data_IF_638093015040
#
_entry.id   IF_638093015040
#
_cell.length_a   1.000
_cell.length_b   1.000
_cell.length_c   1.000
_cell.angle_alpha   90.00
_cell.angle_beta   90.00
_cell.angle_gamma   90.00
#
_symmetry.space_group_name_H-M   'P 1'
#
loop_
_entity.id
_entity.type
_entity.pdbx_description
1 polymer ?
#
# COMPACT_ATOMS: atom_id res chain seq x y z
N UNK A 1 -22.64 -17.13 -55.89
CA UNK A 1 -22.06 -17.52 -55.34
C UNK A 1 -21.57 -17.17 -54.26
N UNK A 2 -22.53 -17.24 -52.73
CA UNK A 2 -22.36 -16.00 -52.18
C UNK A 2 -21.48 -15.42 -50.97
N UNK A 3 -21.22 -13.90 -51.42
CA UNK A 3 -20.10 -13.21 -50.46
C UNK A 3 -20.36 -14.00 -48.88
N UNK A 4 -20.96 -14.60 -48.34
CA UNK A 4 -21.03 -14.58 -46.72
C UNK A 4 -20.38 -15.74 -46.25
N UNK A 5 -19.82 -16.46 -47.09
CA UNK A 5 -18.52 -17.45 -46.06
C UNK A 5 -17.47 -16.45 -45.87
N UNK A 6 -17.13 -15.55 -46.64
CA UNK A 6 -15.98 -14.89 -46.16
C UNK A 6 -15.78 -14.26 -44.90
N UNK A 7 -16.90 -13.97 -44.42
CA UNK A 7 -17.47 -13.09 -42.86
C UNK A 7 -17.36 -14.07 -42.05
N UNK A 8 -17.66 -15.48 -42.03
CA UNK A 8 -17.84 -16.75 -41.28
C UNK A 8 -16.54 -17.70 -41.24
N UNK A 9 -15.75 -17.56 -42.05
CA UNK A 9 -14.56 -17.94 -41.87
C UNK A 9 -13.15 -17.21 -41.18
N UNK A 10 -13.90 -16.33 -40.62
CA UNK A 10 -13.02 -15.44 -39.74
C UNK A 10 -13.81 -15.33 -38.54
N UNK A 11 -14.64 -16.39 -38.22
CA UNK A 11 -15.09 -16.53 -36.94
C UNK A 11 -14.77 -17.71 -36.03
N UNK A 12 -13.61 -18.52 -35.87
CA UNK A 12 -13.70 -19.56 -35.39
C UNK A 12 -13.46 -19.28 -33.75
N UNK A 13 -14.36 -19.66 -33.26
CA UNK A 13 -14.58 -19.21 -31.74
C UNK A 13 -13.06 -19.99 -30.84
N UNK A 14 -12.13 -20.77 -30.88
CA UNK A 14 -11.13 -20.68 -30.56
C UNK A 14 -10.08 -19.59 -30.81
N UNK A 15 -10.08 -18.86 -31.95
CA UNK A 15 -9.24 -17.67 -31.93
C UNK A 15 -10.11 -16.52 -31.07
N UNK A 16 -11.92 -16.66 -30.68
CA UNK A 16 -12.34 -15.40 -30.36
C UNK A 16 -11.68 -15.13 -28.45
N UNK A 17 -11.78 -16.91 -28.38
CA UNK A 17 -10.84 -17.22 -26.97
C UNK A 17 -9.89 -16.17 -26.49
N UNK A 18 -8.82 -15.69 -27.34
CA UNK A 18 -7.22 -15.23 -27.59
C UNK A 18 -8.13 -13.61 -27.48
N UNK A 19 -9.52 -13.54 -27.92
CA UNK A 19 -10.07 -12.06 -28.46
C UNK A 19 -10.29 -10.83 -27.72
N UNK A 20 -10.32 -11.53 -25.98
CA UNK A 20 -10.24 -10.80 -24.75
C UNK A 20 -9.34 -9.55 -24.87
N UNK A 21 -8.40 -9.71 -25.50
CA UNK A 21 -7.24 -8.40 -25.81
C UNK A 21 -7.62 -7.91 -26.99
N UNK A 22 -8.11 -8.38 -28.12
CA UNK A 22 -8.13 -7.50 -28.76
C UNK A 22 -9.10 -6.34 -29.09
N UNK A 23 -10.10 -6.30 -27.77
CA UNK A 23 -11.41 -5.36 -27.38
C UNK A 23 -10.94 -4.16 -26.67
N UNK A 24 -10.61 -2.92 -27.05
CA UNK A 24 -10.26 -2.14 -26.43
C UNK A 24 -10.98 -1.51 -25.18
N UNK A 25 -11.62 -1.81 -25.05
CA UNK A 25 -12.54 -1.74 -23.81
C UNK A 25 -12.25 -3.10 -23.04
N UNK A 26 -11.91 -3.55 -22.86
CA UNK A 26 -11.24 -5.35 -22.35
C UNK A 26 -10.19 -4.53 -21.70
N UNK A 27 -8.98 -4.43 -22.49
CA UNK A 27 -7.84 -3.65 -22.32
C UNK A 27 -8.01 -2.62 -21.20
N UNK A 28 -8.99 -1.67 -21.13
CA UNK A 28 -9.21 -0.46 -20.65
C UNK A 28 -9.60 -0.96 -19.12
N UNK A 29 -10.59 -1.93 -19.23
CA UNK A 29 -10.70 -2.49 -17.83
C UNK A 29 -10.02 -3.48 -17.03
N UNK A 30 -9.24 -4.15 -17.21
CA UNK A 30 -7.95 -4.84 -16.81
C UNK A 30 -7.03 -3.69 -16.42
N UNK A 31 -6.69 -2.67 -17.46
CA UNK A 31 -5.65 -1.72 -16.83
C UNK A 31 -6.24 -0.94 -16.08
N UNK A 32 -7.52 -0.97 -15.92
CA UNK A 32 -8.39 0.49 -14.71
C UNK A 32 -8.05 -0.80 -13.50
N UNK A 33 -8.77 -1.57 -13.28
CA UNK A 33 -9.15 -2.35 -12.21
C UNK A 33 -7.34 -3.00 -11.72
N UNK A 34 -6.29 -2.70 -12.47
CA UNK A 34 -4.97 -3.48 -11.91
C UNK A 34 -4.35 -1.98 -11.48
N UNK A 35 -5.21 -0.80 -11.63
CA UNK A 35 -4.65 0.42 -11.39
C UNK A 35 -5.13 0.61 -9.77
N UNK A 36 -6.54 0.43 -10.19
CA UNK A 36 -7.31 0.78 -9.07
C UNK A 36 -6.59 -0.20 -7.44
N UNK A 37 -6.56 -1.42 -8.17
CA UNK A 37 -5.51 -2.23 -7.13
C UNK A 37 -4.60 -1.69 -6.54
N UNK A 38 -3.41 -1.58 -7.11
CA UNK A 38 -2.53 -0.52 -6.48
C UNK A 38 -2.52 0.19 -5.95
N UNK A 39 -3.39 1.08 -6.39
CA UNK A 39 -4.09 2.64 -5.87
C UNK A 39 -4.65 2.34 -4.44
N UNK A 40 -5.62 1.55 -4.12
CA UNK A 40 -5.70 0.89 -2.66
C UNK A 40 -4.61 0.32 -2.12
N UNK A 41 -3.85 -0.49 -3.10
CA UNK A 41 -3.00 -0.85 -1.75
C UNK A 41 -1.61 0.48 -1.29
N UNK A 42 -1.26 0.96 -2.39
CA UNK A 42 -0.40 2.28 -1.55
C UNK A 42 -1.38 3.43 -1.00
N UNK A 43 -3.04 3.39 -0.94
CA UNK A 43 -3.52 4.32 0.15
C UNK A 43 -3.73 3.62 1.23
N UNK A 44 -3.53 2.26 1.25
CA UNK A 44 -3.53 1.36 2.76
C UNK A 44 -2.24 1.59 3.13
N UNK A 45 -1.00 1.37 2.13
CA UNK A 45 0.56 1.16 2.89
C UNK A 45 0.58 3.03 3.44
N UNK A 46 0.03 3.78 2.84
CA UNK A 46 0.14 5.32 3.46
C UNK A 46 -0.09 5.81 4.76
N UNK A 47 -1.36 4.86 4.99
CA UNK A 47 -2.62 5.49 5.82
C UNK A 47 -1.58 4.51 6.83
N UNK A 48 -0.97 3.39 6.86
CA UNK A 48 -0.72 2.93 7.70
C UNK A 48 0.69 3.25 8.26
N UNK A 49 1.68 3.78 7.53
CA UNK A 49 2.67 4.73 7.72
C UNK A 49 2.56 5.99 8.07
N UNK A 50 1.69 6.45 8.42
CA UNK A 50 1.05 7.86 8.54
C UNK A 50 1.08 7.33 9.73
N UNK A 51 -0.15 6.51 10.73
CA UNK A 51 -0.16 5.81 11.77
C UNK A 51 0.84 5.44 12.49
N UNK A 52 1.97 5.09 11.62
CA UNK A 52 3.51 4.47 12.53
C UNK A 52 4.38 6.21 12.78
N UNK A 53 4.08 6.99 11.96
CA UNK A 53 4.59 8.03 12.17
C UNK A 53 3.86 8.82 13.48
N UNK A 54 2.76 8.58 13.34
CA UNK A 54 1.62 9.45 14.46
C UNK A 54 2.67 8.70 15.99
N UNK A 55 2.55 7.18 16.07
CA UNK A 55 2.57 6.67 17.06
C UNK A 55 4.40 6.83 17.54
N UNK A 56 5.16 6.90 16.70
CA UNK A 56 6.64 7.26 16.98
C UNK A 56 6.71 8.76 17.25
N UNK A 57 5.87 9.46 16.80
CA UNK A 57 5.95 11.75 17.57
C UNK A 57 5.01 11.02 18.90
N UNK A 58 4.38 10.55 19.21
CA UNK A 58 3.70 10.02 20.64
C UNK A 58 4.72 9.80 21.25
N UNK A 59 5.37 8.44 21.16
CA UNK A 59 6.31 8.09 21.87
C UNK A 59 7.75 8.48 22.58
N UNK A 60 8.13 9.36 21.22
CA UNK A 60 9.13 10.45 21.56
C UNK A 60 8.81 11.43 22.38
N UNK A 61 7.39 11.92 22.43
CA UNK A 61 7.48 13.27 23.36
C UNK A 61 6.84 11.92 24.89
N UNK A 62 6.71 11.64 25.12
CA UNK A 62 6.74 10.06 26.52
C UNK A 62 7.67 10.47 26.84
N UNK A 63 8.77 9.50 25.75
CA UNK A 63 10.13 9.86 26.08
C UNK A 63 11.09 10.59 26.80
N UNK A 64 10.53 11.88 25.93
CA UNK A 64 11.25 13.91 26.35
C UNK A 64 10.47 13.61 27.85
N UNK A 65 9.81 13.64 28.04
CA UNK A 65 8.39 14.18 29.32
C UNK A 65 9.31 13.36 30.48
N UNK A 66 9.81 11.94 30.46
CA UNK A 66 10.27 10.99 31.52
C UNK A 66 11.75 11.40 31.66
N UNK A 67 12.56 11.61 30.11
CA UNK A 67 13.99 12.58 30.18
C UNK A 67 13.99 13.89 31.16
N UNK A 68 12.53 14.44 30.95
CA UNK A 68 12.36 15.74 32.06
C UNK A 68 12.25 15.57 33.29
N UNK A 69 11.17 14.88 34.16
CA UNK A 69 11.24 14.26 35.20
C UNK A 69 12.06 13.64 35.81
N UNK A 70 12.88 13.28 35.50
CA UNK A 70 14.32 12.46 35.73
C UNK A 70 15.11 13.67 36.27
N UNK A 71 15.68 14.66 35.38
CA UNK A 71 16.32 15.78 35.43
C UNK A 71 15.85 16.81 36.53
N UNK A 72 14.45 17.04 36.98
CA UNK A 72 13.98 17.38 38.10
C UNK A 72 13.85 16.97 39.20
N UNK A 73 13.80 15.81 38.93
CA UNK A 73 14.44 15.04 40.55
C UNK A 73 15.81 14.29 40.58
N UNK A 74 16.64 15.22 40.19
CA UNK A 74 18.33 14.88 40.29
C UNK A 74 18.21 13.55 39.37
N UNK A 75 17.49 12.75 39.46
CA UNK A 75 18.22 11.34 39.04
C UNK A 75 19.00 11.11 37.96
N UNK A 76 20.35 10.63 38.01
CA UNK A 76 20.86 10.29 36.76
C UNK A 76 20.49 9.86 35.55
N UNK A 77 19.84 8.96 35.31
CA UNK A 77 18.79 8.20 34.58
C UNK A 77 17.19 8.75 34.87
N UNK A 78 16.64 8.09 33.65
CA UNK A 78 15.07 7.93 33.54
C UNK A 78 14.31 6.86 33.94
N UNK A 79 13.75 6.64 34.72
CA UNK A 79 13.17 5.51 35.47
C UNK A 79 12.50 4.58 34.68
N UNK A 80 13.27 3.89 33.54
CA UNK A 80 12.58 3.14 32.07
C UNK A 80 13.54 2.03 32.28
N UNK A 81 12.38 0.88 32.36
CA UNK A 81 12.83 -0.28 32.03
C UNK A 81 13.84 -0.72 30.56
N UNK A 82 14.53 0.30 29.83
CA UNK A 82 15.32 0.43 29.09
C UNK A 82 14.30 0.55 27.62
N UNK A 83 13.30 0.64 27.71
CA UNK A 83 12.59 1.16 26.51
C UNK A 83 12.78 1.88 25.58
N UNK A 84 13.91 3.38 26.15
CA UNK A 84 13.59 4.36 25.52
C UNK A 84 15.34 3.54 24.41
N UNK A 85 15.89 2.93 25.18
CA UNK A 85 16.91 2.76 24.54
C UNK A 85 16.76 1.50 23.67
N UNK A 86 15.94 0.33 23.26
CA UNK A 86 15.61 -0.39 22.29
C UNK A 86 14.78 0.49 21.46
N UNK A 87 14.05 1.50 21.41
CA UNK A 87 13.12 2.07 20.46
C UNK A 87 14.44 3.05 19.81
N UNK A 88 15.21 3.88 20.41
CA UNK A 88 16.25 4.75 19.73
C UNK A 88 17.39 3.15 19.27
N UNK A 89 17.37 1.94 19.15
CA UNK A 89 18.26 1.14 18.48
C UNK A 89 17.51 0.88 17.33
N UNK A 90 15.95 0.60 16.99
CA UNK A 90 15.71 0.32 16.03
C UNK A 90 15.32 0.86 14.73
#
# INVERSE_FOLDING_TARGET
MNSYVKRYVGSNPRVQQLVGFKRACDRRLVVGSTLAALGIYCLVYLSEEKERNRRHASIKKDIERERWRARELGLAAPTDDGFAERYEKQ
#
